data_IF_864530635472
#
_entry.id   IF_864530635472
#
_cell.length_a   1.000
_cell.length_b   1.000
_cell.length_c   1.000
_cell.angle_alpha   90.00
_cell.angle_beta   90.00
_cell.angle_gamma   90.00
#
_symmetry.space_group_name_H-M   'P 1'
#
loop_
_entity.id
_entity.type
_entity.pdbx_description
1 polymer ?
#
# COMPACT_ATOMS: atom_id res chain seq x y z
N UNK A 1 2.52 34.92 3.57
CA UNK A 1 1.66 32.68 2.95
C UNK A 1 2.58 32.21 1.88
N UNK A 2 3.41 31.14 2.71
CA UNK A 2 4.55 30.91 1.53
C UNK A 2 4.04 29.52 0.95
N UNK A 3 3.95 29.47 -0.55
CA UNK A 3 3.39 28.36 -1.10
C UNK A 3 4.79 26.96 -1.60
N UNK A 4 4.74 26.42 -0.57
CA UNK A 4 5.40 25.07 -0.86
C UNK A 4 5.25 25.08 -2.18
N UNK A 5 6.50 25.15 -3.15
CA UNK A 5 6.64 24.72 -4.38
C UNK A 5 6.94 23.44 -4.92
N UNK A 6 6.48 22.74 -6.25
CA UNK A 6 6.40 21.02 -5.74
C UNK A 6 7.46 20.62 -5.91
N UNK A 7 8.76 21.52 -6.48
CA UNK A 7 9.93 20.98 -6.50
C UNK A 7 10.88 20.56 -5.96
N UNK A 8 10.19 20.84 -4.09
CA UNK A 8 11.13 20.70 -3.02
C UNK A 8 11.74 20.10 -2.15
N UNK A 9 10.72 18.77 -2.90
CA UNK A 9 10.50 17.27 -2.00
C UNK A 9 12.18 16.53 -2.85
N UNK A 10 13.12 17.01 -3.33
CA UNK A 10 13.77 16.06 -3.36
C UNK A 10 14.73 15.89 -2.23
N UNK A 11 14.17 15.12 -1.24
CA UNK A 11 14.28 14.19 0.15
C UNK A 11 14.53 13.05 -0.13
N UNK A 12 15.80 12.73 -1.26
CA UNK A 12 15.87 11.23 -1.08
C UNK A 12 17.19 11.12 -0.24
N UNK A 13 16.31 10.86 0.99
CA UNK A 13 16.76 10.59 2.49
C UNK A 13 18.50 10.32 2.08
N UNK A 14 19.53 10.89 2.74
CA UNK A 14 20.55 10.52 2.63
C UNK A 14 21.51 8.91 3.01
N UNK A 15 20.56 8.41 3.23
CA UNK A 15 20.60 7.02 3.70
C UNK A 15 20.57 6.12 2.15
N UNK A 16 19.93 6.75 1.01
CA UNK A 16 19.98 6.24 0.16
C UNK A 16 21.84 6.81 -0.89
N UNK A 17 22.46 6.93 -0.14
CA UNK A 17 23.60 7.58 -0.66
C UNK A 17 24.77 7.26 -0.40
N UNK A 18 24.63 6.37 0.50
CA UNK A 18 25.46 5.69 1.38
C UNK A 18 25.78 3.71 0.82
N UNK A 19 26.68 3.26 0.07
CA UNK A 19 26.98 2.05 -0.03
C UNK A 19 26.61 0.99 0.41
N UNK A 20 25.37 0.55 -0.20
CA UNK A 20 24.91 -0.69 0.11
C UNK A 20 25.57 -1.71 0.90
N UNK A 21 25.60 -2.04 2.06
CA UNK A 21 26.09 -3.19 3.10
C UNK A 21 26.08 -4.85 1.32
N UNK A 22 26.77 -5.54 1.78
CA UNK A 22 26.61 -6.88 0.82
C UNK A 22 25.36 -7.31 1.29
N UNK A 23 25.04 -7.69 2.75
CA UNK A 23 24.00 -8.03 2.97
C UNK A 23 22.44 -7.18 2.23
N UNK A 24 22.34 -6.12 2.32
CA UNK A 24 21.61 -5.31 1.57
C UNK A 24 21.73 -5.46 0.06
N UNK A 25 22.70 -5.83 -0.62
CA UNK A 25 22.87 -6.07 -1.53
C UNK A 25 22.26 -7.20 -2.13
N UNK A 26 22.07 -8.27 -1.39
CA UNK A 26 22.01 -9.83 -1.42
C UNK A 26 20.31 -10.19 -1.34
N UNK A 27 19.98 -8.86 -0.33
CA UNK A 27 18.42 -8.71 -0.09
C UNK A 27 17.81 -8.06 -1.34
N UNK A 28 18.07 -6.89 -2.14
CA UNK A 28 18.18 -6.40 -3.10
C UNK A 28 17.86 -7.44 -4.05
N UNK A 29 18.97 -8.34 -4.70
CA UNK A 29 18.96 -9.29 -5.78
C UNK A 29 17.68 -10.05 -5.32
N UNK A 30 17.22 -10.37 -4.38
CA UNK A 30 16.52 -11.41 -3.82
C UNK A 30 14.68 -11.15 -4.62
N UNK A 31 15.04 -9.55 -3.93
CA UNK A 31 13.01 -8.79 -4.18
C UNK A 31 13.40 -8.80 -6.11
N UNK A 32 14.55 -8.65 -6.78
CA UNK A 32 14.13 -8.62 -7.85
C UNK A 32 14.62 -9.88 -8.74
N UNK A 33 14.85 -10.84 -8.06
CA UNK A 33 14.58 -12.31 -8.73
C UNK A 33 13.48 -12.45 -8.75
N UNK A 34 12.42 -12.27 -7.59
CA UNK A 34 11.19 -12.63 -7.70
C UNK A 34 10.33 -11.87 -9.09
N UNK A 35 8.98 -13.01 -9.21
CA UNK A 35 8.29 -12.60 -10.27
C UNK A 35 7.31 -11.12 -9.68
N UNK A 36 7.34 -10.26 -10.51
CA UNK A 36 6.92 -9.55 -10.13
C UNK A 36 5.50 -9.49 -9.35
N UNK A 37 4.36 -10.46 -10.19
CA UNK A 37 3.12 -10.53 -9.95
C UNK A 37 2.95 -11.63 -8.64
N UNK A 38 4.20 -11.96 -8.20
CA UNK A 38 4.42 -12.71 -7.14
C UNK A 38 4.93 -12.26 -5.58
N UNK A 39 4.76 -10.82 -5.85
CA UNK A 39 5.34 -9.61 -4.88
C UNK A 39 4.23 -9.03 -3.96
N UNK A 40 4.18 -9.71 -3.20
CA UNK A 40 2.81 -9.10 -2.18
C UNK A 40 3.91 -8.19 -1.43
N UNK A 41 3.73 -7.29 -1.30
CA UNK A 41 4.24 -6.21 -0.36
C UNK A 41 3.82 -5.80 0.98
N UNK A 42 2.45 -6.91 1.28
CA UNK A 42 1.99 -6.65 2.82
C UNK A 42 2.03 -7.47 3.45
N UNK A 43 3.43 -8.31 3.03
CA UNK A 43 3.86 -9.89 3.44
C UNK A 43 4.90 -9.39 4.84
N UNK A 44 4.60 -9.67 5.83
CA UNK A 44 4.77 -8.96 6.92
C UNK A 44 6.72 -10.03 7.57
N UNK A 45 6.69 -11.41 6.67
CA UNK A 45 8.05 -12.00 7.04
C UNK A 45 9.20 -11.05 5.98
N UNK A 46 9.28 -9.91 5.55
CA UNK A 46 10.46 -9.09 4.71
C UNK A 46 10.22 -7.97 5.69
N UNK A 47 9.78 -7.30 6.61
CA UNK A 47 9.80 -6.50 7.46
C UNK A 47 10.92 -6.44 8.15
N UNK A 48 12.04 -7.39 8.88
CA UNK A 48 12.88 -7.60 9.45
C UNK A 48 14.40 -7.44 9.13
N UNK A 49 13.96 -7.79 7.55
CA UNK A 49 15.06 -7.72 6.62
C UNK A 49 15.39 -6.70 5.71
N UNK A 50 14.73 -5.47 6.91
CA UNK A 50 14.28 -4.57 5.26
C UNK A 50 14.87 -4.31 4.08
N UNK A 51 13.85 -5.75 3.58
CA UNK A 51 13.64 -6.17 2.15
C UNK A 51 12.71 -5.64 1.82
N UNK A 52 11.58 -5.11 2.81
CA UNK A 52 10.37 -4.64 1.95
C UNK A 52 10.55 -2.61 1.24
N UNK A 53 11.60 -2.18 1.55
CA UNK A 53 12.22 -1.05 0.97
C UNK A 53 12.20 -1.40 0.01
N UNK A 54 13.03 -2.49 -0.69
CA UNK A 54 13.46 -2.80 -2.56
C UNK A 54 12.32 -3.36 -3.20
N UNK A 55 10.96 -3.80 -2.37
CA UNK A 55 10.11 -4.15 -2.59
C UNK A 55 9.51 -2.69 -3.26
N UNK A 56 9.18 -2.00 -2.55
CA UNK A 56 8.77 -0.59 -2.57
C UNK A 56 9.31 0.35 -3.93
N UNK A 57 10.90 -0.05 -3.82
CA UNK A 57 11.52 0.93 -5.06
C UNK A 57 11.34 0.05 -6.30
N UNK A 58 11.14 -1.34 -6.27
CA UNK A 58 10.40 -1.61 -7.62
C UNK A 58 9.71 -1.81 -7.72
N UNK A 59 8.33 -1.98 -7.40
CA UNK A 59 7.19 -1.45 -7.62
C UNK A 59 6.66 -0.18 -7.99
N UNK A 60 7.64 0.63 -7.20
CA UNK A 60 7.70 1.83 -7.83
C UNK A 60 8.15 2.33 -8.97
N UNK A 61 8.88 1.67 -9.20
CA UNK A 61 9.41 1.77 -11.22
C UNK A 61 9.03 1.08 -12.13
N UNK A 62 8.23 -0.59 -11.78
CA UNK A 62 8.03 -1.42 -12.65
C UNK A 62 6.54 -1.81 -12.58
N UNK A 63 5.82 -1.25 -11.67
CA UNK A 63 4.61 -1.60 -11.38
C UNK A 63 3.77 -0.92 -10.10
N UNK A 64 3.21 0.52 -10.27
CA UNK A 64 3.27 1.45 -9.24
C UNK A 64 1.88 1.65 -8.54
N UNK A 65 0.67 0.55 -9.63
CA UNK A 65 -0.43 0.17 -9.43
C UNK A 65 -0.62 -1.37 -9.55
N UNK A 66 0.30 -1.83 -8.22
CA UNK A 66 0.23 -3.07 -8.42
C UNK A 66 -0.97 -4.20 -7.89
N UNK A 67 -1.37 -5.23 -8.00
CA UNK A 67 -2.46 -5.84 -7.46
C UNK A 67 -1.92 -7.25 -7.64
N UNK A 68 -2.17 -7.65 -6.01
CA UNK A 68 -1.89 -8.79 -5.33
C UNK A 68 -3.15 -9.38 -5.09
N UNK A 69 -2.76 -10.98 -5.99
CA UNK A 69 -3.88 -11.85 -5.90
C UNK A 69 -4.60 -12.52 -4.43
N UNK A 70 -5.56 -12.97 -4.78
CA UNK A 70 -6.04 -13.71 -3.33
C UNK A 70 -5.16 -14.99 -2.80
N UNK A 71 -4.99 -15.84 -3.53
CA UNK A 71 -4.12 -16.88 -3.46
C UNK A 71 -2.55 -16.40 -3.15
N UNK A 72 -2.05 -15.04 -3.40
CA UNK A 72 -0.63 -14.76 -3.22
C UNK A 72 -0.85 -14.17 -1.74
N UNK A 73 -1.86 -13.82 -1.28
CA UNK A 73 -2.09 -12.80 0.06
C UNK A 73 -2.63 -12.95 1.34
N UNK A 74 -1.99 -13.39 2.24
CA UNK A 74 -3.06 -13.92 3.34
C UNK A 74 -4.08 -12.72 3.86
N UNK A 75 -4.28 -11.38 3.24
CA UNK A 75 -5.16 -10.32 3.65
C UNK A 75 -6.24 -10.56 2.23
N UNK A 76 -6.58 -11.95 1.00
CA UNK A 76 -7.07 -11.65 0.20
C UNK A 76 -6.73 -10.59 -0.74
N UNK A 77 -7.26 -10.64 -1.91
CA UNK A 77 -6.83 -9.77 -2.91
C UNK A 77 -7.01 -8.37 -2.94
N UNK A 78 -5.57 -7.43 -3.34
CA UNK A 78 -6.16 -6.10 -2.77
C UNK A 78 -4.88 -4.99 -4.09
N UNK A 79 -5.20 -3.90 -4.06
CA UNK A 79 -4.33 -2.90 -4.87
C UNK A 79 -3.73 -2.48 -3.90
N UNK A 80 -1.86 -2.04 -4.37
CA UNK A 80 -0.73 -1.29 -3.77
C UNK A 80 -0.60 0.01 -4.63
N UNK A 81 -0.61 1.37 -4.31
CA UNK A 81 -0.53 2.51 -4.77
C UNK A 81 0.83 2.92 -4.21
N UNK A 82 1.95 2.84 -5.28
CA UNK A 82 3.37 3.21 -4.61
C UNK A 82 4.02 4.46 -5.00
N UNK A 83 3.41 5.42 -6.11
CA UNK A 83 3.60 6.54 -6.02
C UNK A 83 2.99 7.76 -5.06
N UNK A 84 3.88 8.60 -5.10
CA UNK A 84 2.84 10.10 -4.21
C UNK A 84 1.68 10.72 -5.05
N UNK A 85 2.29 10.93 -5.82
CA UNK A 85 1.18 11.69 -6.57
C UNK A 85 -0.35 10.87 -6.89
N UNK A 86 0.36 9.50 -7.09
CA UNK A 86 -1.54 8.53 -7.53
C UNK A 86 -2.01 7.99 -5.64
N UNK A 87 -1.17 8.31 -4.34
CA UNK A 87 -1.42 8.04 -3.46
C UNK A 87 -2.07 9.78 -2.72
N UNK A 88 -1.74 10.65 -3.58
CA UNK A 88 -2.72 11.87 -2.98
C UNK A 88 -3.72 12.00 -3.76
N UNK A 89 -3.99 11.55 -5.16
CA UNK A 89 -5.24 11.39 -5.64
C UNK A 89 -6.28 10.15 -5.36
N UNK A 90 -6.18 9.15 -4.91
CA UNK A 90 -6.73 8.46 -3.88
C UNK A 90 -7.38 8.55 -3.16
N UNK A 91 -6.59 9.45 -2.24
CA UNK A 91 -7.02 9.89 -1.01
C UNK A 91 -7.78 11.00 -0.85
N UNK A 92 -7.60 11.92 -1.74
CA UNK A 92 -8.41 13.11 -1.84
C UNK A 92 -9.61 12.76 -2.59
N UNK A 93 -9.82 11.82 -2.89
CA UNK A 93 -11.57 11.07 -4.03
C UNK A 93 -12.04 10.61 -3.03
N UNK A 94 -12.40 11.03 -2.06
CA UNK A 94 -13.99 10.36 -1.58
C UNK A 94 -14.85 9.99 -1.91
N UNK A 95 -15.25 10.35 -2.88
CA UNK A 95 -16.40 9.51 -3.69
C UNK A 95 -16.10 8.46 -4.58
N UNK A 96 -14.83 8.70 -4.94
CA UNK A 96 -14.80 7.02 -5.68
C UNK A 96 -13.83 6.17 -5.28
N UNK A 97 -12.98 5.91 -3.89
CA UNK A 97 -12.65 5.67 -3.19
C UNK A 97 -12.63 5.57 -1.24
N UNK A 98 -13.49 4.92 -0.43
CA UNK A 98 -13.91 4.73 0.61
C UNK A 98 -13.86 4.36 1.87
N UNK A 99 -13.15 4.65 2.79
CA UNK A 99 -12.87 3.94 3.84
C UNK A 99 -13.88 3.18 4.81
N UNK A 100 -15.34 3.93 4.55
CA UNK A 100 -16.21 3.56 5.04
C UNK A 100 -16.65 1.82 5.12
N UNK A 101 -15.86 0.92 4.64
CA UNK A 101 -16.31 -0.69 4.38
C UNK A 101 -15.16 -1.48 5.05
N UNK A 102 -13.95 -0.76 5.18
CA UNK A 102 -12.45 -1.69 5.39
C UNK A 102 -12.34 -0.89 6.59
N UNK A 103 -11.93 0.11 6.78
CA UNK A 103 -11.07 0.74 7.87
C UNK A 103 -9.87 1.20 7.24
N UNK A 104 -8.53 0.87 8.09
CA UNK A 104 -7.60 1.96 7.66
C UNK A 104 -6.25 0.84 7.62
N UNK A 105 -6.79 -0.66 8.20
CA UNK A 105 -5.80 -1.94 8.17
C UNK A 105 -5.94 -2.89 7.70
N UNK A 106 -5.06 -3.36 6.75
CA UNK A 106 -4.82 -5.02 6.83
C UNK A 106 -5.37 -6.03 7.51
N UNK A 107 -5.94 -6.79 7.49
CA UNK A 107 -6.59 -7.91 8.71
C UNK A 107 -7.05 -9.06 7.50
N UNK A 108 -6.10 -10.26 8.66
CA UNK A 108 -6.67 -11.59 8.19
C UNK A 108 -7.95 -12.09 8.37
N UNK A 109 -8.49 -12.39 7.62
CA UNK A 109 -10.12 -12.68 7.91
C UNK A 109 -10.26 -13.74 9.11
N UNK A 110 -10.71 -13.55 9.80
CA UNK A 110 -11.35 -14.12 11.10
C UNK A 110 -9.91 -13.96 12.06
N UNK A 111 -9.24 -13.29 12.44
CA UNK A 111 -8.15 -13.06 13.14
C UNK A 111 -8.68 -12.12 14.11
N UNK A 112 -9.36 -10.94 13.90
CA UNK A 112 -9.78 -10.42 15.09
C UNK A 112 -11.18 -9.98 14.88
N UNK A 113 -12.10 -10.50 15.51
CA UNK A 113 -13.73 -10.22 15.77
C UNK A 113 -14.28 -8.67 15.64
N UNK A 114 -13.78 -7.78 16.38
CA UNK A 114 -13.83 -6.77 16.05
C UNK A 114 -13.74 -6.14 14.95
N UNK A 115 -12.74 -6.18 14.22
CA UNK A 115 -12.15 -5.57 12.98
C UNK A 115 -13.41 -6.17 12.30
N UNK A 116 -13.66 -7.93 12.38
CA UNK A 116 -14.38 -8.44 11.21
C UNK A 116 -16.05 -7.98 11.27
N UNK A 117 -15.83 -7.09 12.73
CA UNK A 117 -17.54 -6.62 12.85
C UNK A 117 -17.56 -4.99 12.48
N UNK A 118 -16.36 -4.37 12.16
CA UNK A 118 -15.86 -3.19 11.43
C UNK A 118 -16.31 -3.36 10.11
N UNK A 119 -16.24 -4.40 9.64
CA UNK A 119 -15.75 -5.11 8.08
C UNK A 119 -17.15 -5.56 8.12
N UNK A 120 -18.44 -4.87 7.88
CA UNK A 120 -19.58 -5.75 7.79
C UNK A 120 -19.84 -5.32 6.71
N UNK A 121 -21.01 -5.98 6.02
CA UNK A 121 -21.19 -5.75 4.66
C UNK A 121 -21.25 -4.90 3.74
N UNK A 122 -20.32 -4.82 2.27
CA UNK A 122 -20.28 -3.86 1.88
C UNK A 122 -21.18 -3.07 1.90
N UNK A 123 -21.74 -1.78 1.88
CA UNK A 123 -22.86 -0.50 1.90
C UNK A 123 -23.31 -1.02 0.66
N UNK A 124 -24.22 -1.47 -0.19
CA UNK A 124 -24.89 -0.88 -1.36
C UNK A 124 -24.94 0.43 -1.50
N UNK A 125 -24.84 0.59 -3.01
CA UNK A 125 -24.53 2.03 -3.68
C UNK A 125 -26.03 3.11 -2.89
N UNK A 126 -27.02 2.31 -2.40
CA UNK A 126 -28.19 3.35 -2.04
C UNK A 126 -28.00 3.56 -0.68
N UNK A 127 -26.98 2.53 0.25
CA UNK A 127 -27.23 2.67 1.54
C UNK A 127 -26.08 3.67 1.63
N UNK A 128 -24.75 3.90 0.54
CA UNK A 128 -23.90 5.10 1.02
C UNK A 128 -24.44 6.39 0.94
N UNK A 129 -25.45 6.58 -0.34
CA UNK A 129 -26.45 7.81 -0.54
C UNK A 129 -26.94 7.79 0.31
N UNK A 130 -27.69 7.02 0.88
CA UNK A 130 -28.38 7.67 2.08
C UNK A 130 -27.72 7.93 3.01
N UNK A 131 -26.44 7.40 3.54
CA UNK A 131 -25.59 7.87 4.37
C UNK A 131 -24.72 9.33 3.93
N UNK A 132 -24.69 9.70 2.81
CA UNK A 132 -24.41 11.02 2.47
C UNK A 132 -25.43 12.16 2.81
N UNK A 133 -26.63 11.42 2.57
CA UNK A 133 -28.11 12.25 2.87
C UNK A 133 -28.44 13.04 4.22
N UNK A 134 -27.79 12.46 4.93
CA UNK A 134 -27.61 12.24 6.45
C UNK A 134 -26.38 12.90 6.82
N UNK A 135 -25.56 13.26 6.53
CA UNK A 135 -24.49 14.32 7.25
C UNK A 135 -24.53 15.57 6.51
#
# INVERSE_FOLDING_TARGET
MSILTPGAINNTPEIMKTELSDEQRAARERIYAMPLDKLDPAAIEYYPNEEMFWKFERLRAEDPVHYTADEDSNYGAYWSITKWDDIIKIDTDSVTFSNIAGGVALNVPGSNPSVDRLAGPIPTPEALQAARDRG
#
